data_IF_127749703010
#
_entry.id   IF_127749703010
#
_cell.length_a   1.000
_cell.length_b   1.000
_cell.length_c   1.000
_cell.angle_alpha   90.00
_cell.angle_beta   90.00
_cell.angle_gamma   90.00
#
_symmetry.space_group_name_H-M   'P 1'
#
loop_
_entity.id
_entity.type
_entity.pdbx_description
1 polymer ?
#
# COMPACT_ATOMS: atom_id res chain seq x y z
N UNK A 1 1.02 -12.12 -35.23
CA UNK A 1 0.52 -11.54 -34.02
C UNK A 1 1.31 -11.93 -32.85
N UNK A 2 2.13 -13.14 -33.14
CA UNK A 2 3.51 -13.40 -32.46
C UNK A 2 4.58 -12.44 -31.79
N UNK A 3 4.52 -11.83 -32.67
CA UNK A 3 5.78 -11.32 -32.46
C UNK A 3 5.77 -9.94 -31.33
N UNK A 4 4.58 -9.51 -31.55
CA UNK A 4 4.03 -8.04 -30.22
C UNK A 4 4.07 -9.10 -29.37
N UNK A 5 3.44 -10.24 -29.17
CA UNK A 5 3.19 -10.97 -27.55
C UNK A 5 4.70 -10.77 -26.79
N UNK A 6 5.70 -11.86 -27.99
CA UNK A 6 7.16 -12.01 -27.01
C UNK A 6 7.26 -10.85 -26.84
N UNK A 7 7.55 -10.02 -27.61
CA UNK A 7 8.23 -7.96 -27.18
C UNK A 7 7.48 -7.65 -25.92
N UNK A 8 6.48 -7.60 -25.83
CA UNK A 8 6.26 -7.13 -24.31
C UNK A 8 6.24 -8.24 -23.19
N UNK A 9 6.26 -9.60 -23.79
CA UNK A 9 6.94 -10.29 -22.54
C UNK A 9 8.24 -10.17 -21.94
N UNK A 10 8.76 -9.99 -23.32
CA UNK A 10 10.51 -9.48 -22.45
C UNK A 10 10.84 -8.69 -22.05
N UNK A 11 9.51 -7.40 -22.51
CA UNK A 11 9.92 -6.00 -21.89
C UNK A 11 9.32 -5.90 -20.22
N UNK A 12 8.46 -6.74 -20.00
CA UNK A 12 7.86 -7.62 -18.56
C UNK A 12 8.94 -8.25 -17.92
N UNK A 13 9.80 -8.96 -18.24
CA UNK A 13 10.89 -9.72 -17.76
C UNK A 13 11.81 -8.88 -17.16
N UNK A 14 12.18 -7.61 -17.61
CA UNK A 14 13.40 -6.72 -17.57
C UNK A 14 13.08 -6.27 -16.30
N UNK A 15 11.38 -5.39 -16.40
CA UNK A 15 11.15 -4.36 -15.54
C UNK A 15 10.74 -5.06 -13.88
N UNK A 16 10.67 -6.66 -14.07
CA UNK A 16 10.49 -7.31 -13.02
C UNK A 16 11.44 -7.26 -11.75
N UNK A 17 12.76 -7.54 -12.69
CA UNK A 17 13.92 -8.15 -11.86
C UNK A 17 14.31 -6.64 -10.87
N UNK A 18 14.14 -5.79 -11.14
CA UNK A 18 14.31 -4.43 -10.63
C UNK A 18 13.67 -4.69 -8.92
N UNK A 19 12.23 -4.98 -9.17
CA UNK A 19 11.24 -4.74 -8.44
C UNK A 19 11.68 -5.63 -7.32
N UNK A 20 11.98 -6.92 -8.14
CA UNK A 20 12.44 -8.20 -7.10
C UNK A 20 13.92 -7.98 -6.55
N UNK A 21 14.60 -7.04 -7.00
CA UNK A 21 15.99 -7.01 -6.31
C UNK A 21 15.64 -5.64 -5.01
N UNK A 22 15.15 -4.79 -5.43
CA UNK A 22 14.65 -3.79 -4.42
C UNK A 22 14.12 -4.46 -2.78
N UNK A 23 13.05 -5.53 -3.78
CA UNK A 23 12.28 -6.11 -2.04
C UNK A 23 13.08 -7.34 -1.86
N UNK A 24 14.04 -8.16 -2.25
CA UNK A 24 14.97 -8.58 -1.95
C UNK A 24 15.80 -8.25 -0.94
N UNK A 25 16.39 -6.86 -1.17
CA UNK A 25 17.57 -6.42 -0.76
C UNK A 25 16.43 -5.53 0.86
N UNK A 26 15.41 -5.23 0.89
CA UNK A 26 14.62 -4.49 2.33
C UNK A 26 14.23 -6.04 2.78
N UNK A 27 14.38 -7.02 2.17
CA UNK A 27 14.03 -8.15 3.33
C UNK A 27 15.40 -8.29 4.02
N UNK A 28 16.52 -7.83 3.59
CA UNK A 28 17.70 -8.44 3.89
C UNK A 28 18.27 -7.54 4.85
N UNK A 29 18.21 -6.33 4.71
CA UNK A 29 18.58 -4.86 5.79
C UNK A 29 17.67 -3.94 5.93
N UNK A 30 17.99 -3.81 7.53
CA UNK A 30 16.99 -3.07 7.79
C UNK A 30 17.71 -0.95 7.61
N UNK A 31 18.55 -1.25 7.47
CA UNK A 31 19.34 0.26 6.63
C UNK A 31 18.89 0.53 5.40
N UNK A 32 18.10 -0.42 4.50
CA UNK A 32 17.84 -0.10 3.19
C UNK A 32 16.11 0.32 3.73
N UNK A 33 15.36 -0.49 4.26
CA UNK A 33 14.32 0.05 4.79
C UNK A 33 14.12 1.48 5.60
N UNK A 34 15.17 1.66 6.66
CA UNK A 34 15.25 2.78 7.16
C UNK A 34 15.18 3.34 5.93
N UNK A 35 16.44 3.89 4.61
CA UNK A 35 16.46 4.88 3.68
C UNK A 35 15.59 4.85 2.71
N UNK A 36 14.44 3.60 2.39
CA UNK A 36 13.48 3.99 2.26
C UNK A 36 12.15 4.72 2.20
N UNK A 37 12.58 4.97 3.99
CA UNK A 37 11.43 5.66 4.80
C UNK A 37 11.63 7.68 4.33
N UNK A 38 12.97 7.41 4.41
CA UNK A 38 13.80 8.52 4.31
C UNK A 38 13.39 9.57 3.14
N UNK A 39 13.57 7.97 2.26
CA UNK A 39 13.19 8.77 0.49
C UNK A 39 11.97 8.95 0.00
N UNK A 40 10.91 8.18 0.87
CA UNK A 40 9.34 8.38 0.40
C UNK A 40 8.90 9.88 -0.04
N UNK A 41 8.80 10.31 0.78
CA UNK A 41 8.27 11.79 0.75
C UNK A 41 8.59 12.82 -0.18
N UNK A 42 10.14 12.06 -0.69
CA UNK A 42 10.68 12.90 -2.48
C UNK A 42 9.82 12.60 -3.12
N UNK A 43 8.89 10.97 -3.16
CA UNK A 43 8.49 10.44 -4.24
C UNK A 43 7.02 10.54 -3.94
N UNK A 44 6.53 10.74 -2.86
CA UNK A 44 5.00 10.45 -2.67
C UNK A 44 4.75 11.71 -1.53
N UNK A 45 5.17 13.23 -1.68
CA UNK A 45 5.01 14.52 -0.93
C UNK A 45 4.37 14.79 0.32
N UNK A 46 2.71 13.75 -0.06
CA UNK A 46 1.53 13.56 1.07
C UNK A 46 2.18 12.52 1.94
N UNK A 47 3.12 12.01 2.08
CA UNK A 47 3.55 11.00 3.00
C UNK A 47 4.10 11.83 4.48
N UNK A 48 4.37 12.86 3.96
CA UNK A 48 4.99 13.76 5.41
C UNK A 48 3.73 14.36 6.40
N UNK A 49 2.64 14.19 6.19
CA UNK A 49 1.11 14.19 6.78
C UNK A 49 1.25 13.15 7.89
N UNK A 50 1.85 11.72 7.51
CA UNK A 50 1.48 10.56 8.25
C UNK A 50 2.77 10.91 9.76
N UNK A 51 2.11 9.85 10.47
CA UNK A 51 2.51 9.80 11.72
C UNK A 51 4.20 8.78 11.20
N UNK A 52 5.45 8.90 11.76
CA UNK A 52 6.60 8.41 11.63
C UNK A 52 5.60 6.33 12.00
N UNK A 53 5.11 6.29 13.03
CA UNK A 53 5.34 4.70 12.39
C UNK A 53 4.30 4.32 11.65
N UNK A 54 3.60 5.30 10.79
CA UNK A 54 2.32 4.94 9.70
C UNK A 54 3.48 5.10 8.52
N UNK A 55 4.42 5.81 8.61
CA UNK A 55 5.09 5.92 7.27
C UNK A 55 5.92 4.53 7.16
N UNK A 56 6.20 3.80 8.01
CA UNK A 56 6.91 2.51 8.44
C UNK A 56 5.49 1.23 8.02
N UNK A 57 4.78 1.47 8.11
CA UNK A 57 3.37 0.51 8.12
C UNK A 57 3.82 0.89 6.45
N UNK A 58 3.11 2.09 6.02
CA UNK A 58 3.31 2.08 4.49
C UNK A 58 4.31 1.57 4.02
N UNK A 59 5.38 1.50 4.27
CA UNK A 59 6.92 1.10 3.56
C UNK A 59 6.84 -0.40 3.49
N UNK A 60 6.48 -1.16 4.27
CA UNK A 60 6.25 -2.26 4.97
C UNK A 60 5.02 -3.30 3.64
N UNK A 61 3.90 -2.57 4.07
CA UNK A 61 2.65 -2.70 2.82
C UNK A 61 3.10 -2.50 1.15
N UNK A 62 3.91 -1.58 1.66
CA UNK A 62 3.49 -1.01 0.33
C UNK A 62 4.71 -2.33 -0.78
N UNK A 63 5.87 -2.53 -0.17
CA UNK A 63 6.73 -3.73 -0.49
C UNK A 63 5.89 -5.13 -0.65
N UNK A 64 5.14 -5.24 0.33
CA UNK A 64 4.69 -7.09 0.12
C UNK A 64 3.76 -6.87 -0.57
N UNK A 65 2.81 -5.94 -0.77
CA UNK A 65 2.04 -5.52 -2.29
C UNK A 65 2.48 -5.97 -3.17
N UNK A 66 3.88 -4.91 -3.74
CA UNK A 66 4.23 -5.11 -5.03
C UNK A 66 5.18 -6.36 -5.37
N UNK A 67 5.78 -7.18 -4.31
CA UNK A 67 6.17 -8.64 -4.37
C UNK A 67 4.90 -9.87 -4.99
N UNK A 68 3.40 -9.33 -3.98
CA UNK A 68 2.75 -10.08 -4.89
C UNK A 68 2.45 -9.82 -6.32
N UNK A 69 1.93 -8.29 -6.38
CA UNK A 69 1.26 -8.03 -7.46
C UNK A 69 2.07 -8.24 -8.49
N UNK A 70 3.51 -7.92 -8.71
CA UNK A 70 4.73 -8.42 -9.76
C UNK A 70 4.55 -10.03 -9.89
N UNK A 71 4.30 -11.34 -8.65
CA UNK A 71 4.31 -12.58 -9.55
C UNK A 71 2.83 -12.79 -10.02
N UNK A 72 1.89 -11.99 -9.89
CA UNK A 72 0.53 -12.28 -10.24
C UNK A 72 0.28 -11.57 -11.86
N UNK A 73 1.15 -10.14 -11.97
CA UNK A 73 1.33 -9.43 -13.32
C UNK A 73 0.62 -8.63 -13.64
N UNK A 74 0.40 -7.93 -12.43
CA UNK A 74 -1.17 -7.19 -12.45
C UNK A 74 -0.90 -6.08 -11.21
N UNK A 75 -0.11 -4.68 -11.33
CA UNK A 75 -0.41 -3.78 -10.91
C UNK A 75 -1.31 -2.89 -10.17
N UNK A 76 -2.56 -3.52 -10.20
CA UNK A 76 -3.85 -2.92 -9.47
C UNK A 76 -3.75 -2.39 -8.25
N UNK A 77 -3.29 -3.64 -7.31
CA UNK A 77 -2.92 -3.84 -5.79
C UNK A 77 -2.05 -2.69 -5.25
N UNK A 78 -0.87 -2.63 -5.96
CA UNK A 78 0.18 -1.22 -5.35
C UNK A 78 -0.79 -0.01 -5.75
N UNK A 79 -1.68 0.09 -6.53
CA UNK A 79 -2.29 1.40 -6.98
C UNK A 79 -3.34 1.62 -5.69
N UNK A 80 -3.81 0.60 -5.22
CA UNK A 80 -4.22 0.52 -4.10
C UNK A 80 -4.23 0.98 -2.92
N UNK A 81 -3.03 0.04 -2.56
CA UNK A 81 -2.21 0.63 -1.56
C UNK A 81 -2.36 1.95 -1.57
N UNK A 82 -1.42 2.70 -2.60
CA UNK A 82 -0.76 4.09 -2.77
C UNK A 82 -2.27 4.80 -2.31
N UNK A 83 -3.10 4.77 -2.68
CA UNK A 83 -4.84 5.54 -2.89
C UNK A 83 -4.98 5.56 -1.41
N UNK A 84 -5.23 3.99 -0.55
CA UNK A 84 -5.16 4.08 0.51
C UNK A 84 -4.63 4.77 2.16
N UNK A 85 -3.07 4.79 1.37
CA UNK A 85 -2.29 5.41 1.98
C UNK A 85 -2.33 7.26 2.28
N UNK A 86 -2.36 7.33 0.97
CA UNK A 86 -2.88 9.26 0.57
C UNK A 86 -4.31 9.03 1.25
N UNK A 87 -5.28 8.44 1.66
CA UNK A 87 -6.30 8.56 2.07
C UNK A 87 -6.24 8.88 3.38
N UNK A 88 -5.65 7.97 4.22
CA UNK A 88 -4.67 8.14 5.57
C UNK A 88 -4.13 9.20 5.81
N UNK A 89 -3.23 9.65 4.88
CA UNK A 89 -2.63 10.95 5.01
C UNK A 89 -3.23 12.39 5.05
N UNK A 90 -4.62 11.81 4.04
CA UNK A 90 -5.57 13.15 4.32
C UNK A 90 -6.03 12.98 5.66
N UNK A 91 -6.77 12.02 6.45
CA UNK A 91 -7.31 12.42 7.58
C UNK A 91 -5.91 13.40 8.30
N UNK A 92 -4.99 12.73 8.28
CA UNK A 92 -3.95 13.09 9.08
C UNK A 92 -3.68 14.87 8.88
N UNK A 93 -3.74 15.09 7.46
CA UNK A 93 -3.58 16.26 7.74
C UNK A 93 -4.87 17.04 7.79
N UNK A 94 -5.81 16.50 7.87
CA UNK A 94 -7.37 17.12 7.98
C UNK A 94 -7.51 17.00 9.61
N UNK A 95 -7.23 18.56 10.56
CA UNK A 95 -7.31 18.52 11.55
C UNK A 95 -9.36 18.12 12.65
N UNK A 96 -10.03 19.11 11.65
CA UNK A 96 -11.11 18.44 12.11
C UNK A 96 -11.75 17.20 11.95
N UNK A 97 -11.23 16.82 11.11
CA UNK A 97 -11.50 14.55 10.15
C UNK A 97 -10.98 14.29 11.10
N UNK A 98 -9.36 14.56 11.68
CA UNK A 98 -8.61 13.46 12.89
C UNK A 98 -9.82 13.72 14.43
N UNK A 99 -9.88 15.06 14.44
CA UNK A 99 -10.92 14.86 15.69
C UNK A 99 -11.84 14.24 15.68
N UNK A 100 -12.34 14.22 14.69
CA UNK A 100 -14.20 13.39 14.57
C UNK A 100 -13.49 12.09 14.81
N UNK A 101 -12.73 11.51 13.90
CA UNK A 101 -12.46 9.98 14.20
C UNK A 101 -11.91 9.45 15.16
N UNK A 102 -11.13 10.45 16.30
CA UNK A 102 -10.33 10.27 17.51
C UNK A 102 -11.35 9.86 18.31
N UNK A 103 -12.60 10.65 18.19
CA UNK A 103 -14.05 10.71 18.97
C UNK A 103 -14.14 8.94 19.22
N UNK A 104 -14.56 8.39 20.43
CA UNK A 104 -14.69 7.15 20.95
C UNK A 104 -16.40 7.06 20.18
N UNK A 105 -16.52 6.68 19.25
CA UNK A 105 -18.22 5.98 18.92
C UNK A 105 -18.54 5.17 20.47
N UNK A 106 -19.76 5.52 20.44
CA UNK A 106 -21.04 5.16 20.90
C UNK A 106 -21.30 3.79 20.38
N UNK A 107 -21.08 2.71 21.14
CA UNK A 107 -21.46 1.36 20.82
C UNK A 107 -22.62 0.91 20.92
N UNK A 108 -23.43 0.82 19.60
CA UNK A 108 -24.95 0.68 19.36
C UNK A 108 -25.39 -0.46 19.95
N UNK A 109 -24.45 -1.20 20.44
CA UNK A 109 -25.17 -2.67 20.81
C UNK A 109 -25.13 -3.71 20.06
N UNK A 110 -25.52 -5.26 20.13
CA UNK A 110 -25.21 -5.93 19.42
C UNK A 110 -26.29 -5.85 18.32
N UNK A 111 -25.37 -6.23 17.11
CA UNK A 111 -26.24 -6.64 15.42
C UNK A 111 -27.32 -7.47 15.66
N UNK A 112 -28.22 -7.74 15.54
CA UNK A 112 -29.45 -8.63 15.17
C UNK A 112 -28.82 -10.12 14.18
N UNK A 113 -28.58 -11.20 14.19
CA UNK A 113 -28.50 -11.94 13.41
C UNK A 113 -29.34 -11.85 12.13
N UNK A 114 -28.51 -12.14 10.92
CA UNK A 114 -29.67 -11.75 9.81
C UNK A 114 -30.77 -12.81 9.77
N UNK A 115 -32.30 -12.59 9.86
CA UNK A 115 -33.07 -13.16 9.46
C UNK A 115 -32.93 -14.16 8.32
N UNK A 116 -33.08 -15.52 9.04
CA UNK A 116 -32.85 -16.69 7.66
C UNK A 116 -34.40 -17.01 7.09
N UNK A 117 -34.72 -16.05 6.57
CA UNK A 117 -36.24 -16.38 5.71
C UNK A 117 -35.72 -16.67 4.77
N UNK A 118 -35.70 -18.33 5.14
CA UNK A 118 -36.23 -19.44 4.07
C UNK A 118 -37.94 -19.07 3.80
N UNK A 119 -37.73 -18.62 2.66
CA UNK A 119 -39.30 -19.00 1.76
C UNK A 119 -38.98 -19.56 0.63
#
# INVERSE_FOLDING_TARGET
MLSTASRAAEEAEVTSATTKLFVAMMQKDDRVRTLATEVLPTVFPWVRFLPKPDVQAFVVELMDVLEAAESLGNPAPVAHVIAMWKNTAGVYADPEVLAVLKKRGDDLGEVAAPDSTTA
#
